data_IF_829316678787
#
_entry.id   IF_829316678787
#
_cell.length_a   1.000
_cell.length_b   1.000
_cell.length_c   1.000
_cell.angle_alpha   90.00
_cell.angle_beta   90.00
_cell.angle_gamma   90.00
#
_symmetry.space_group_name_H-M   'P 1'
#
loop_
_entity.id
_entity.type
_entity.pdbx_description
1 polymer ?
#
# COMPACT_ATOMS: atom_id res chain seq x y z
N UNK A 1 -14.47 -29.49 39.70
CA UNK A 1 -13.22 -29.47 38.93
C UNK A 1 -13.77 -28.91 37.77
N UNK A 2 -14.95 -27.83 37.22
CA UNK A 2 -15.06 -26.88 36.08
C UNK A 2 -14.02 -25.81 36.44
N UNK A 3 -13.79 -25.17 37.67
CA UNK A 3 -13.00 -23.93 37.21
C UNK A 3 -11.62 -24.32 37.21
N UNK A 4 -10.80 -25.44 37.03
CA UNK A 4 -9.44 -25.85 36.45
C UNK A 4 -9.57 -25.78 35.39
N UNK A 5 -10.74 -26.46 34.50
CA UNK A 5 -10.58 -26.27 33.06
C UNK A 5 -11.23 -24.93 32.17
N UNK A 6 -11.78 -23.87 33.05
CA UNK A 6 -11.86 -22.62 32.53
C UNK A 6 -10.61 -21.70 32.70
N UNK A 7 -9.95 -22.32 34.12
CA UNK A 7 -8.86 -20.97 33.94
C UNK A 7 -7.33 -21.56 33.24
N UNK A 8 -7.63 -23.25 32.91
CA UNK A 8 -6.47 -23.60 31.78
C UNK A 8 -7.21 -23.13 30.53
N UNK A 9 -8.49 -22.73 29.93
CA UNK A 9 -8.46 -22.37 28.57
C UNK A 9 -7.94 -20.66 28.56
N UNK A 10 -9.08 -20.14 29.53
CA UNK A 10 -8.03 -18.55 29.92
C UNK A 10 -6.96 -18.42 29.08
N UNK A 11 -5.93 -19.29 30.02
CA UNK A 11 -4.39 -19.12 29.85
C UNK A 11 -4.18 -19.13 28.22
N UNK A 12 -4.82 -20.31 28.20
CA UNK A 12 -4.76 -20.83 26.73
C UNK A 12 -4.83 -19.66 25.61
N UNK A 13 -6.04 -18.88 25.59
CA UNK A 13 -6.83 -17.69 25.00
C UNK A 13 -5.60 -16.04 25.14
N UNK A 14 -5.04 -16.19 26.48
CA UNK A 14 -3.92 -15.37 26.86
C UNK A 14 -2.78 -15.75 26.02
N UNK A 15 -2.46 -16.51 26.03
CA UNK A 15 -0.93 -16.94 25.15
C UNK A 15 -1.64 -16.62 23.75
N UNK A 16 -2.51 -17.20 22.84
CA UNK A 16 -2.84 -16.69 22.04
C UNK A 16 -3.17 -15.05 21.34
N UNK A 17 -3.76 -14.62 22.51
CA UNK A 17 -3.90 -13.03 22.13
C UNK A 17 -2.35 -12.52 22.26
N UNK A 18 -1.71 -12.62 23.03
CA UNK A 18 -0.19 -12.14 23.36
C UNK A 18 0.60 -12.29 22.05
N UNK A 19 0.61 -13.92 21.38
CA UNK A 19 1.11 -13.87 20.07
C UNK A 19 0.30 -13.15 18.90
N UNK A 20 -0.54 -13.14 19.15
CA UNK A 20 -1.34 -12.40 18.01
C UNK A 20 -1.03 -10.78 17.76
N UNK A 21 -0.66 -10.10 19.41
CA UNK A 21 -0.27 -8.56 19.64
C UNK A 21 0.93 -8.05 18.71
N UNK A 22 1.80 -10.04 19.11
CA UNK A 22 3.61 -9.47 18.71
C UNK A 22 3.52 -9.17 16.81
N UNK A 23 2.96 -10.59 16.41
CA UNK A 23 2.14 -10.97 14.72
C UNK A 23 1.89 -9.11 14.19
N UNK A 24 0.70 -8.86 15.14
CA UNK A 24 0.33 -7.31 14.31
C UNK A 24 1.33 -6.43 14.76
N UNK A 25 2.00 -6.52 15.73
CA UNK A 25 2.81 -5.12 15.52
C UNK A 25 4.45 -5.38 14.80
N UNK A 26 4.69 -6.69 14.57
CA UNK A 26 5.59 -6.89 13.16
C UNK A 26 5.17 -6.39 11.85
N UNK A 27 4.20 -6.80 11.52
CA UNK A 27 3.29 -6.68 9.96
C UNK A 27 3.04 -5.05 10.18
N UNK A 28 2.55 -4.37 11.59
CA UNK A 28 2.75 -2.96 11.52
C UNK A 28 4.16 -2.37 10.86
N UNK A 29 5.11 -2.81 11.48
CA UNK A 29 6.49 -2.54 11.06
C UNK A 29 6.51 -2.63 9.77
N UNK A 30 6.28 -3.82 9.13
CA UNK A 30 6.06 -4.30 7.89
C UNK A 30 5.99 -3.18 6.97
N UNK A 31 4.31 -2.85 7.13
CA UNK A 31 3.93 -1.73 6.33
C UNK A 31 4.22 -0.44 6.49
N UNK A 32 5.01 -0.07 7.65
CA UNK A 32 5.32 1.37 7.50
C UNK A 32 6.63 1.38 6.98
N UNK A 33 7.60 0.38 7.07
CA UNK A 33 8.75 0.08 6.18
C UNK A 33 8.02 0.24 4.36
N UNK A 34 6.99 0.07 4.12
CA UNK A 34 6.82 -0.62 2.71
C UNK A 34 6.47 0.86 2.55
N UNK A 35 5.55 1.58 3.04
CA UNK A 35 4.85 2.88 3.28
C UNK A 35 5.89 3.83 2.80
N UNK A 36 7.00 4.09 3.74
CA UNK A 36 8.29 5.26 3.17
C UNK A 36 8.94 4.58 1.64
N UNK A 37 8.88 3.36 1.41
CA UNK A 37 9.68 2.43 -0.09
C UNK A 37 8.73 3.13 -1.13
N UNK A 38 6.88 2.93 -1.13
CA UNK A 38 6.17 3.64 -1.58
C UNK A 38 6.26 5.14 -2.27
N UNK A 39 6.57 5.98 -1.05
CA UNK A 39 6.53 7.51 -0.87
C UNK A 39 7.53 7.68 -2.41
N UNK A 40 8.85 7.08 -1.61
CA UNK A 40 10.46 7.79 -2.67
C UNK A 40 9.60 6.71 -4.08
N UNK A 41 9.27 5.70 -4.47
CA UNK A 41 8.38 5.84 -5.42
C UNK A 41 7.79 6.84 -6.02
N UNK A 42 6.88 7.26 -5.51
CA UNK A 42 6.03 8.12 -6.06
C UNK A 42 6.75 9.51 -6.55
N UNK A 43 7.54 9.80 -5.52
CA UNK A 43 8.78 11.08 -5.67
C UNK A 43 9.65 10.88 -6.67
N UNK A 44 9.88 9.65 -7.18
CA UNK A 44 10.88 9.43 -8.49
C UNK A 44 9.81 9.21 -9.65
N UNK A 45 8.66 8.92 -9.63
CA UNK A 45 7.65 8.88 -11.07
C UNK A 45 7.45 10.59 -10.97
N UNK A 46 7.03 11.01 -9.95
CA UNK A 46 6.46 12.98 -10.14
C UNK A 46 7.92 13.37 -10.55
N UNK A 47 9.05 13.08 -10.32
CA UNK A 47 10.48 13.37 -10.76
C UNK A 47 10.53 13.66 -12.15
N UNK A 48 9.80 12.29 -12.95
CA UNK A 48 10.02 11.26 -14.20
C UNK A 48 8.68 12.54 -15.17
N UNK A 49 7.94 12.63 -14.57
CA UNK A 49 6.48 13.47 -15.30
C UNK A 49 6.98 14.94 -15.54
N UNK A 50 7.98 15.54 -14.33
CA UNK A 50 8.05 17.00 -14.54
C UNK A 50 9.40 16.89 -15.75
N UNK A 51 10.62 16.04 -15.72
CA UNK A 51 11.34 15.66 -16.49
C UNK A 51 10.34 15.33 -18.39
N UNK A 52 9.37 14.72 -18.79
CA UNK A 52 8.53 14.75 -19.83
C UNK A 52 8.11 15.87 -20.15
N UNK A 53 7.59 16.67 -19.30
CA UNK A 53 6.38 18.11 -19.48
C UNK A 53 7.94 18.97 -20.04
N UNK A 54 8.54 19.30 -19.05
CA UNK A 54 10.52 19.75 -19.49
C UNK A 54 11.29 19.29 -20.84
N UNK A 55 10.62 18.40 -21.30
CA UNK A 55 11.44 18.08 -22.30
C UNK A 55 10.67 17.95 -23.63
N UNK A 56 9.31 17.85 -23.28
CA UNK A 56 8.27 18.55 -24.18
C UNK A 56 8.13 20.03 -24.21
N UNK A 57 8.29 21.11 -23.45
CA UNK A 57 8.55 22.21 -23.43
C UNK A 57 9.83 22.41 -24.45
N UNK A 58 10.75 22.34 -24.18
CA UNK A 58 12.02 22.07 -24.50
C UNK A 58 11.74 21.65 -26.59
N UNK A 59 11.01 20.59 -26.62
CA UNK A 59 10.72 20.65 -27.96
C UNK A 59 10.14 21.44 -28.69
N UNK A 60 9.19 22.01 -27.95
CA UNK A 60 8.33 23.53 -28.69
C UNK A 60 9.26 24.83 -29.20
N UNK A 61 10.04 25.04 -27.63
CA UNK A 61 10.84 25.55 -27.82
C UNK A 61 11.47 25.81 -29.34
N UNK A 62 12.47 24.73 -29.35
CA UNK A 62 13.18 24.53 -31.14
C UNK A 62 12.56 24.34 -32.01
N UNK A 63 11.35 24.30 -31.86
CA UNK A 63 10.09 23.73 -33.37
C UNK A 63 9.91 25.57 -33.11
N UNK A 64 9.85 26.06 -32.31
CA UNK A 64 9.31 27.83 -32.79
C UNK A 64 10.20 28.52 -33.01
N UNK A 65 11.81 28.25 -32.46
CA UNK A 65 12.69 29.09 -32.54
C UNK A 65 13.90 29.14 -33.39
N UNK A 66 13.65 27.10 -34.09
CA UNK A 66 14.66 26.99 -35.06
C UNK A 66 14.38 28.21 -36.31
N UNK A 67 15.48 28.59 -36.89
CA UNK A 67 15.57 28.74 -38.22
C UNK A 67 15.51 28.04 -39.36
N UNK A 68 14.54 28.36 -39.91
CA UNK A 68 14.12 27.25 -41.77
C UNK A 68 15.71 27.23 -42.29
N UNK A 69 16.75 27.42 -42.12
CA UNK A 69 18.15 27.39 -42.70
C UNK A 69 18.82 26.37 -41.72
N UNK A 70 18.49 26.03 -40.58
CA UNK A 70 19.08 25.26 -39.96
C UNK A 70 18.89 23.69 -39.53
N UNK A 71 19.50 23.18 -40.66
CA UNK A 71 19.44 21.71 -41.22
C UNK A 71 19.59 20.19 -40.27
N UNK A 72 19.76 20.69 -38.91
CA UNK A 72 20.37 20.66 -36.94
C UNK A 72 18.73 20.33 -36.58
N UNK A 73 17.81 21.03 -37.00
CA UNK A 73 16.83 21.55 -36.43
C UNK A 73 16.25 19.80 -36.49
N UNK A 74 15.52 19.19 -37.16
CA UNK A 74 14.77 17.62 -37.56
C UNK A 74 15.62 17.23 -36.61
N UNK A 75 16.68 17.09 -36.59
CA UNK A 75 18.18 16.04 -35.82
C UNK A 75 17.20 16.14 -34.54
N UNK A 76 17.82 17.33 -33.93
CA UNK A 76 17.77 17.31 -32.45
C UNK A 76 15.95 17.26 -32.01
N UNK A 77 14.67 17.66 -32.98
CA UNK A 77 13.59 17.31 -33.10
C UNK A 77 13.44 15.77 -32.75
N UNK A 78 13.82 14.66 -33.52
CA UNK A 78 14.21 13.75 -33.17
C UNK A 78 14.62 13.00 -31.87
N UNK A 79 15.50 13.81 -31.62
CA UNK A 79 16.60 13.13 -30.53
C UNK A 79 15.51 13.44 -29.29
N UNK A 80 14.90 14.63 -29.00
CA UNK A 80 13.74 14.65 -28.18
C UNK A 80 13.00 14.12 -28.34
N UNK A 81 12.13 14.06 -29.24
CA UNK A 81 10.84 12.61 -29.34
C UNK A 81 11.07 11.52 -29.10
N UNK A 82 12.51 11.18 -29.10
CA UNK A 82 13.23 9.13 -28.54
C UNK A 82 13.03 9.34 -26.83
N UNK A 83 13.99 10.59 -26.69
CA UNK A 83 13.94 10.56 -24.80
C UNK A 83 12.44 10.85 -24.54
N UNK A 84 11.76 11.50 -24.81
CA UNK A 84 10.36 11.29 -24.61
C UNK A 84 9.52 10.07 -24.63
N UNK A 85 9.19 9.54 -25.88
CA UNK A 85 8.96 8.38 -25.97
C UNK A 85 9.64 7.63 -24.54
N UNK A 86 10.77 7.19 -24.85
CA UNK A 86 11.76 6.26 -23.84
C UNK A 86 11.11 6.47 -22.28
N UNK A 87 11.11 7.67 -21.76
CA UNK A 87 10.41 8.17 -20.70
C UNK A 87 8.94 7.84 -20.01
N UNK A 88 8.27 8.12 -21.45
CA UNK A 88 6.43 7.54 -21.34
C UNK A 88 6.70 6.27 -21.09
N UNK A 89 7.09 5.44 -22.01
CA UNK A 89 7.26 3.98 -21.73
C UNK A 89 8.12 3.46 -20.32
N UNK A 90 8.56 4.05 -19.49
CA UNK A 90 9.32 3.96 -18.45
C UNK A 90 7.50 4.37 -17.37
N UNK A 91 7.14 5.61 -17.45
CA UNK A 91 5.95 6.17 -17.01
C UNK A 91 5.17 4.88 -17.08
N UNK A 92 4.36 4.75 -18.18
CA UNK A 92 3.85 3.46 -18.30
C UNK A 92 3.89 2.01 -17.82
N UNK A 93 5.08 1.75 -17.32
CA UNK A 93 5.31 0.48 -16.83
C UNK A 93 5.24 0.80 -15.42
N UNK A 94 5.45 1.83 -14.89
CA UNK A 94 4.99 2.41 -13.27
C UNK A 94 3.77 2.45 -12.92
N UNK A 95 3.22 3.08 -13.96
CA UNK A 95 1.39 3.30 -13.84
C UNK A 95 0.96 1.55 -14.04
N UNK A 96 0.87 0.54 -14.77
CA UNK A 96 0.44 -0.68 -14.43
C UNK A 96 1.19 -1.16 -13.33
N UNK A 97 2.69 -1.06 -13.05
CA UNK A 97 2.86 -1.71 -11.12
C UNK A 97 1.92 -0.87 -10.38
N UNK A 98 1.61 0.01 -10.02
CA UNK A 98 0.84 0.69 -9.33
C UNK A 98 -0.50 0.22 -9.22
N UNK A 99 -0.95 -0.09 -10.30
CA UNK A 99 -2.38 -0.44 -10.08
C UNK A 99 -2.46 -1.89 -10.31
N UNK A 100 -1.10 -2.89 -10.31
CA UNK A 100 -1.51 -4.15 -9.78
C UNK A 100 -0.95 -3.84 -8.01
N UNK A 101 -0.22 -3.32 -7.55
CA UNK A 101 -0.15 -3.24 -5.92
C UNK A 101 -1.29 -2.34 -5.62
N UNK A 102 -1.88 -1.98 -5.87
CA UNK A 102 -3.29 -1.22 -5.05
C UNK A 102 -4.45 -2.33 -5.20
N UNK A 103 -4.27 -3.23 -6.08
CA UNK A 103 -5.10 -4.56 -6.75
C UNK A 103 -4.84 -5.32 -5.23
N UNK A 104 -4.01 -5.65 -5.45
CA UNK A 104 -2.87 -6.92 -4.01
C UNK A 104 -3.43 -6.11 -2.84
N UNK A 105 -2.92 -5.05 -2.50
CA UNK A 105 -3.34 -4.10 -1.37
C UNK A 105 -5.15 -4.05 -1.15
N UNK A 106 -5.59 -3.66 -1.65
CA UNK A 106 -6.96 -3.92 -1.32
C UNK A 106 -7.62 -5.16 -0.64
N UNK A 107 -6.95 -6.15 -1.50
CA UNK A 107 -7.47 -7.36 -1.28
C UNK A 107 -6.39 -7.96 0.43
N UNK A 108 -5.71 -7.71 0.43
CA UNK A 108 -4.70 -7.93 1.63
C UNK A 108 -5.73 -7.28 2.43
N UNK A 109 -6.22 -5.92 2.83
CA UNK A 109 -6.72 -5.08 3.60
C UNK A 109 -8.23 -5.76 3.79
N UNK A 110 -9.01 -6.39 2.45
CA UNK A 110 -9.83 -6.69 2.89
C UNK A 110 -10.22 -7.60 4.13
N UNK A 111 -9.04 -8.90 3.38
CA UNK A 111 -8.67 -10.11 4.53
C UNK A 111 -8.38 -9.65 5.74
N UNK A 112 -7.99 -8.32 6.01
CA UNK A 112 -7.22 -8.50 7.73
C UNK A 112 -8.41 -7.77 8.16
N UNK A 113 -9.60 -6.45 7.32
CA UNK A 113 -10.87 -6.50 8.23
C UNK A 113 -11.46 -7.56 8.37
N UNK A 114 -11.72 -8.66 7.49
CA UNK A 114 -12.36 -9.57 7.84
C UNK A 114 -11.65 -10.45 8.97
N UNK A 115 -10.68 -10.75 8.97
CA UNK A 115 -9.86 -11.59 10.63
C UNK A 115 -10.07 -10.53 11.78
N UNK A 116 -10.18 -9.22 11.71
CA UNK A 116 -10.73 -8.33 12.69
C UNK A 116 -11.93 -8.39 12.96
N UNK A 117 -12.58 -8.65 12.37
CA UNK A 117 -14.20 -8.41 12.49
C UNK A 117 -14.81 -9.94 13.29
N UNK A 118 -13.89 -10.83 12.72
CA UNK A 118 -13.84 -12.28 13.24
C UNK A 118 -13.61 -12.19 14.95
N UNK A 119 -12.45 -11.51 15.02
CA UNK A 119 -11.49 -11.18 16.56
C UNK A 119 -12.97 -10.55 17.39
N UNK A 120 -13.65 -9.68 16.61
CA UNK A 120 -14.15 -8.56 17.42
C UNK A 120 -15.41 -9.21 17.97
N UNK A 121 -15.87 -10.59 16.83
CA UNK A 121 -17.10 -11.60 17.18
C UNK A 121 -16.82 -12.19 18.05
N UNK A 122 -15.77 -12.75 18.45
CA UNK A 122 -15.15 -13.80 19.70
C UNK A 122 -15.36 -13.22 20.91
N UNK A 123 -14.57 -11.47 20.73
CA UNK A 123 -14.65 -10.53 22.21
C UNK A 123 -15.98 -10.88 22.88
N UNK A 124 -17.19 -10.43 21.83
CA UNK A 124 -18.33 -9.78 22.33
C UNK A 124 -19.32 -10.69 22.71
N UNK A 125 -18.84 -11.96 22.13
CA UNK A 125 -19.21 -13.42 22.82
C UNK A 125 -18.92 -14.03 23.70
N UNK A 126 -17.53 -13.66 24.03
CA UNK A 126 -16.98 -14.15 25.26
C UNK A 126 -17.26 -13.07 26.41
N UNK A 127 -17.61 -11.88 26.45
CA UNK A 127 -17.99 -10.68 26.92
C UNK A 127 -19.49 -11.33 27.36
N UNK A 128 -20.34 -11.47 26.27
CA UNK A 128 -22.19 -11.94 26.34
C UNK A 128 -22.09 -13.39 27.83
N UNK A 129 -21.24 -14.57 27.33
CA UNK A 129 -20.83 -15.61 28.32
C UNK A 129 -20.78 -15.26 29.44
N UNK A 130 -19.53 -14.29 29.93
CA UNK A 130 -19.05 -14.24 31.05
C UNK A 130 -20.52 -13.04 31.75
N UNK A 131 -20.90 -12.12 31.39
CA UNK A 131 -22.11 -11.62 31.26
C UNK A 131 -23.57 -12.67 31.86
N UNK A 132 -24.03 -13.69 31.28
CA UNK A 132 -24.87 -14.38 31.65
C UNK A 132 -23.93 -15.17 32.62
N UNK A 133 -23.31 -16.05 32.86
CA UNK A 133 -22.52 -15.93 33.97
C UNK A 133 -22.79 -15.45 34.97
N UNK A 134 -22.73 -14.15 35.39
CA UNK A 134 -22.66 -13.65 36.32
C UNK A 134 -24.15 -13.38 37.01
N UNK A 135 -24.88 -12.65 35.72
CA UNK A 135 -26.83 -13.42 35.90
C UNK A 135 -27.10 -14.68 36.59
N UNK A 136 -26.69 -15.63 36.22
CA UNK A 136 -26.79 -16.40 36.44
C UNK A 136 -26.41 -17.20 38.16
N UNK A 137 -25.36 -16.20 38.76
CA UNK A 137 -25.18 -16.67 39.96
C UNK A 137 -25.31 -14.87 41.22
N UNK A 138 -25.87 -14.05 40.42
CA UNK A 138 -26.85 -13.05 41.04
C UNK A 138 -28.32 -13.61 41.71
N UNK A 139 -28.66 -15.08 41.13
CA UNK A 139 -30.15 -15.56 41.26
C UNK A 139 -29.94 -16.68 42.41
#
# INVERSE_FOLDING_TARGET
MQNKKAIEEQRRVDEKVLKLAEDHRREKESLQRRTVELEKKLDAKQALELEIKHLTGKRQVVKHMGDDEDDSVPEKLRAIDQEIKDKEEELEYLDALDQNLIVKECRCNDKFQEARDELIDVQVNSLRFIFDCFSLYDK
#
